data_IF_412127868332
#
_entry.id   IF_412127868332
#
_cell.length_a   1.000
_cell.length_b   1.000
_cell.length_c   1.000
_cell.angle_alpha   90.00
_cell.angle_beta   90.00
_cell.angle_gamma   90.00
#
_symmetry.space_group_name_H-M   'P 1'
#
loop_
_entity.id
_entity.type
_entity.pdbx_description
1 polymer ?
#
# COMPACT_ATOMS: atom_id res chain seq x y z
N UNK A 1 29.41 -14.93 7.41
CA UNK A 1 28.04 -14.87 7.05
C UNK A 1 27.03 -13.48 6.90
N UNK A 2 27.19 -12.77 6.32
CA UNK A 2 26.82 -11.22 6.39
C UNK A 2 25.17 -11.16 6.66
N UNK A 3 24.09 -11.34 7.34
CA UNK A 3 22.89 -11.36 7.42
C UNK A 3 23.09 -9.80 7.01
N UNK A 4 22.34 -9.76 5.99
CA UNK A 4 22.10 -8.20 4.68
C UNK A 4 21.81 -7.15 5.52
N UNK A 5 22.27 -6.26 5.82
CA UNK A 5 21.81 -5.03 6.83
C UNK A 5 20.91 -4.50 5.96
N UNK A 6 20.56 -4.94 4.55
CA UNK A 6 19.47 -3.98 3.33
C UNK A 6 17.76 -4.60 4.13
N UNK A 7 17.70 -5.70 4.99
CA UNK A 7 16.50 -5.86 5.46
C UNK A 7 16.13 -5.25 6.82
N UNK A 8 16.74 -4.51 7.41
CA UNK A 8 16.37 -3.62 8.73
C UNK A 8 16.30 -2.08 8.17
N UNK A 9 16.06 -1.41 7.21
CA UNK A 9 15.91 -0.24 6.66
C UNK A 9 13.87 0.21 6.52
N UNK A 10 13.45 0.95 7.48
CA UNK A 10 11.62 1.16 6.86
C UNK A 10 11.92 1.51 4.84
N UNK A 11 11.07 1.11 4.78
CA UNK A 11 10.58 1.82 3.24
C UNK A 11 10.84 2.66 2.99
N UNK A 12 11.44 3.74 2.20
CA UNK A 12 11.72 5.44 2.19
C UNK A 12 10.20 5.60 2.11
N UNK A 13 9.57 5.04 0.97
CA UNK A 13 7.65 5.25 0.67
C UNK A 13 7.25 3.51 -0.24
N UNK A 14 6.73 3.88 -0.12
CA UNK A 14 6.15 2.42 -0.63
C UNK A 14 5.92 2.67 -2.23
N UNK A 15 6.21 2.18 -3.33
CA UNK A 15 6.67 2.43 -4.80
C UNK A 15 6.12 1.47 -5.46
N UNK A 16 4.76 2.31 -6.42
CA UNK A 16 4.24 1.55 -7.01
C UNK A 16 4.62 1.47 -8.72
N UNK A 17 5.29 0.21 -9.37
CA UNK A 17 5.81 0.13 -10.36
C UNK A 17 4.69 0.74 -11.51
N UNK A 18 5.29 1.14 -12.67
CA UNK A 18 3.70 2.17 -13.30
C UNK A 18 3.25 0.89 -14.11
N UNK A 19 3.33 -0.62 -14.13
CA UNK A 19 2.64 -1.24 -14.30
C UNK A 19 1.50 -1.59 -13.62
N UNK A 20 1.93 -1.22 -12.07
CA UNK A 20 0.75 -1.89 -11.05
C UNK A 20 -0.20 -0.31 -10.88
N UNK A 21 0.37 1.06 -11.42
CA UNK A 21 -0.13 1.86 -11.18
C UNK A 21 -1.34 2.13 -12.21
N UNK A 22 -1.17 1.57 -13.37
CA UNK A 22 -1.89 1.27 -14.89
C UNK A 22 -3.12 0.50 -14.22
N UNK A 23 -2.70 -0.85 -13.63
CA UNK A 23 -3.36 -1.51 -13.18
C UNK A 23 -4.60 -0.76 -12.38
N UNK A 24 -4.05 -0.38 -11.52
CA UNK A 24 -5.13 0.42 -10.47
C UNK A 24 -5.74 1.72 -10.87
N UNK A 25 -4.94 2.73 -11.61
CA UNK A 25 -5.58 3.99 -11.92
C UNK A 25 -7.03 4.06 -12.22
N UNK A 26 -7.15 3.39 -13.40
CA UNK A 26 -8.67 3.06 -13.57
C UNK A 26 -9.86 2.73 -12.59
N UNK A 27 -9.55 2.23 -11.47
CA UNK A 27 -10.60 1.60 -10.28
C UNK A 27 -10.45 3.64 -9.38
N UNK A 28 -9.67 4.25 -9.71
CA UNK A 28 -9.24 5.37 -8.33
C UNK A 28 -9.20 6.46 -8.97
N UNK A 29 -9.28 6.62 -10.35
CA UNK A 29 -9.45 7.78 -11.16
C UNK A 29 -11.22 8.24 -11.20
N UNK A 30 -11.80 7.41 -11.61
CA UNK A 30 -13.65 7.94 -11.92
C UNK A 30 -13.83 8.08 -10.26
N UNK A 31 -13.33 7.55 -9.49
CA UNK A 31 -14.10 7.52 -7.82
C UNK A 31 -13.49 8.98 -7.10
N UNK A 32 -12.33 9.58 -7.44
CA UNK A 32 -11.58 10.72 -6.99
C UNK A 32 -12.20 11.87 -8.15
N UNK A 33 -12.24 11.68 -9.22
CA UNK A 33 -12.26 12.40 -9.60
C UNK A 33 -13.99 13.55 -9.72
N UNK A 34 -14.77 13.04 -8.99
CA UNK A 34 -16.24 12.73 -8.10
C UNK A 34 -15.60 14.23 -7.42
N UNK A 35 -14.85 14.81 -7.31
CA UNK A 35 -15.24 16.02 -6.54
C UNK A 35 -16.95 16.41 -7.43
N UNK A 36 -17.68 17.05 -6.38
CA UNK A 36 -18.45 17.33 -6.80
C UNK A 36 -18.48 19.08 -7.83
N UNK A 37 -18.90 18.44 -9.17
CA UNK A 37 -18.93 19.94 -10.04
C UNK A 37 -20.06 19.91 -9.87
N UNK A 38 -20.06 21.56 -9.10
CA UNK A 38 -21.55 21.75 -9.00
C UNK A 38 -22.20 21.80 -10.67
N UNK A 39 -23.32 21.55 -10.29
CA UNK A 39 -24.50 21.63 -12.13
C UNK A 39 -24.87 22.79 -12.56
N UNK A 40 -23.26 23.49 -12.94
CA UNK A 40 -23.50 24.54 -13.50
C UNK A 40 -21.81 25.27 -13.36
N UNK A 41 -20.46 25.48 -14.00
CA UNK A 41 -19.95 26.39 -13.70
C UNK A 41 -20.42 27.58 -13.98
N UNK A 42 -19.95 28.47 -12.79
CA UNK A 42 -20.01 30.42 -12.88
C UNK A 42 -19.73 30.76 -13.92
N UNK A 43 -19.83 31.65 -14.52
CA UNK A 43 -19.76 32.12 -16.25
C UNK A 43 -18.36 32.95 -15.81
N UNK A 44 -16.79 32.26 -16.23
CA UNK A 44 -15.69 33.03 -15.87
C UNK A 44 -14.46 32.06 -16.09
N UNK A 45 -13.47 32.84 -16.09
CA UNK A 45 -12.24 31.88 -15.85
C UNK A 45 -12.12 31.20 -14.56
N UNK A 46 -12.44 29.75 -14.24
CA UNK A 46 -12.27 28.92 -13.26
C UNK A 46 -10.77 29.59 -12.45
N UNK A 47 -11.04 30.01 -10.97
CA UNK A 47 -10.18 30.26 -10.15
C UNK A 47 -8.87 29.42 -10.20
N UNK A 48 -8.10 29.97 -10.62
CA UNK A 48 -6.48 29.36 -10.39
C UNK A 48 -6.32 27.46 -9.23
N UNK A 49 -6.84 26.75 -9.44
CA UNK A 49 -7.54 25.55 -8.10
C UNK A 49 -6.36 24.99 -7.92
N UNK A 50 -6.63 24.70 -6.69
CA UNK A 50 -5.88 23.73 -6.37
C UNK A 50 -4.91 22.65 -6.89
N UNK A 51 -3.78 22.78 -7.24
CA UNK A 51 -3.11 21.74 -8.39
C UNK A 51 -3.52 20.46 -7.88
N UNK A 52 -4.07 19.65 -9.15
CA UNK A 52 -4.19 18.25 -9.01
C UNK A 52 -3.30 17.22 -7.88
N UNK A 53 -4.42 16.66 -6.90
CA UNK A 53 -3.59 15.70 -5.58
C UNK A 53 -3.10 14.75 -6.82
N UNK A 54 -2.11 14.25 -6.62
CA UNK A 54 -1.21 13.13 -6.80
C UNK A 54 -2.08 12.00 -6.71
N UNK A 55 -2.79 11.06 -7.21
CA UNK A 55 -3.44 9.87 -6.08
C UNK A 55 -2.71 8.57 -6.30
N UNK A 56 -1.29 8.52 -7.10
CA UNK A 56 -0.63 7.46 -7.03
C UNK A 56 0.08 7.79 -5.56
N UNK A 57 0.42 8.95 -5.70
CA UNK A 57 1.18 9.40 -4.47
C UNK A 57 0.72 9.32 -3.10
N UNK A 58 -0.99 9.43 -3.07
CA UNK A 58 -1.59 9.31 -1.72
C UNK A 58 -1.90 7.76 -1.88
N UNK A 59 -2.07 6.80 -2.80
CA UNK A 59 -2.35 5.47 -2.69
C UNK A 59 -0.66 4.90 -2.00
N UNK A 60 0.50 5.39 -2.12
CA UNK A 60 2.00 5.08 -1.83
C UNK A 60 2.03 5.44 -0.10
N UNK A 61 1.42 6.45 -0.12
CA UNK A 61 1.88 6.93 1.15
C UNK A 61 0.71 5.65 2.34
N UNK A 62 -0.60 5.42 1.85
CA UNK A 62 -1.56 4.80 2.13
C UNK A 62 -1.28 3.31 2.39
N UNK A 63 -0.06 2.76 1.40
CA UNK A 63 0.27 1.94 1.00
C UNK A 63 1.53 1.67 2.60
N UNK A 64 2.38 2.62 2.51
CA UNK A 64 3.12 2.78 3.05
C UNK A 64 3.23 2.60 4.55
N UNK A 65 2.03 3.67 5.21
CA UNK A 65 1.69 3.28 6.35
C UNK A 65 1.11 2.07 6.69
N UNK A 66 -0.05 1.18 5.82
CA UNK A 66 -0.37 -0.06 6.29
C UNK A 66 0.99 -1.04 6.46
N UNK A 67 1.87 -1.00 5.92
CA UNK A 67 2.91 -2.12 5.72
C UNK A 67 3.99 -1.66 6.57
N UNK A 68 3.76 -0.38 7.74
CA UNK A 68 4.81 -0.58 8.11
C UNK A 68 3.98 -0.54 9.80
N UNK A 69 2.95 -0.45 9.38
CA UNK A 69 1.93 -0.22 10.73
C UNK A 69 2.38 1.13 11.52
N UNK A 70 2.14 1.83 10.78
CA UNK A 70 2.70 3.22 11.46
C UNK A 70 1.56 4.12 11.69
N UNK A 71 1.62 5.21 12.30
CA UNK A 71 0.24 6.22 12.50
C UNK A 71 0.49 7.17 11.37
N UNK A 72 -0.39 7.83 11.65
CA UNK A 72 -0.86 8.60 10.15
C UNK A 72 -0.09 10.10 10.83
N UNK A 73 0.59 10.21 11.40
CA UNK A 73 1.23 11.54 11.85
C UNK A 73 2.41 10.98 11.22
N UNK A 74 3.35 10.04 11.39
CA UNK A 74 4.62 9.31 10.95
C UNK A 74 4.32 9.21 9.28
N UNK A 75 3.98 9.51 8.69
CA UNK A 75 4.13 9.46 7.43
C UNK A 75 5.25 10.21 6.98
N UNK A 76 5.81 9.57 5.72
CA UNK A 76 7.68 10.03 5.64
C UNK A 76 7.67 11.43 4.79
N UNK A 77 8.78 11.60 5.93
CA UNK A 77 8.79 13.31 5.54
C UNK A 77 9.51 13.48 3.65
N UNK A 78 10.00 14.40 2.84
CA UNK A 78 10.48 14.68 1.61
C UNK A 78 12.04 13.68 2.07
N UNK A 79 12.85 13.00 1.33
CA UNK A 79 14.18 12.56 1.58
C UNK A 79 14.80 12.93 0.39
N UNK A 80 16.00 12.73 0.33
CA UNK A 80 17.19 13.38 -0.96
C UNK A 80 16.82 12.51 -1.77
N UNK A 81 16.34 11.23 -1.82
CA UNK A 81 15.83 10.50 -2.99
C UNK A 81 14.68 10.13 -3.51
N UNK A 82 13.56 10.71 -2.40
CA UNK A 82 12.02 10.29 -2.39
C UNK A 82 11.39 11.61 -1.82
N UNK A 83 10.14 12.49 -2.77
CA UNK A 83 10.04 13.66 -2.60
C UNK A 83 8.81 13.03 -1.26
N UNK A 84 7.88 14.19 -0.40
CA UNK A 84 7.47 13.72 0.64
C UNK A 84 6.45 13.43 0.17
N UNK A 85 5.61 12.96 1.44
CA UNK A 85 4.27 12.06 1.40
C UNK A 85 3.32 13.25 1.35
N UNK A 86 1.94 13.19 1.10
CA UNK A 86 1.20 14.19 1.11
C UNK A 86 0.78 13.95 2.29
N UNK A 87 -0.08 15.49 2.76
CA UNK A 87 -0.30 15.62 4.28
C UNK A 87 -1.33 14.58 4.44
N UNK A 88 -1.11 14.09 5.84
CA UNK A 88 -1.46 12.97 6.59
C UNK A 88 -2.92 12.80 6.18
N UNK A 89 -3.74 13.76 6.53
CA UNK A 89 -5.35 14.74 7.04
C UNK A 89 -5.80 14.04 4.92
N UNK A 90 -5.18 14.58 4.26
CA UNK A 90 -5.54 13.99 2.70
C UNK A 90 -5.37 12.46 2.65
N UNK A 91 -4.24 11.65 3.14
CA UNK A 91 -4.21 10.45 3.00
C UNK A 91 -5.01 9.68 3.59
N UNK A 92 -5.46 10.45 4.63
CA UNK A 92 -6.71 9.61 5.21
C UNK A 92 -7.77 9.62 4.94
N UNK A 93 -8.14 10.56 4.54
CA UNK A 93 -9.65 11.45 3.41
C UNK A 93 -10.10 10.12 2.14
N UNK A 94 -8.68 9.92 1.90
CA UNK A 94 -8.92 9.33 0.62
C UNK A 94 -9.34 7.72 1.03
N UNK A 95 -8.13 7.36 2.13
CA UNK A 95 -8.16 6.14 2.46
C UNK A 95 -9.49 5.91 3.09
N UNK A 96 -10.19 6.54 3.74
CA UNK A 96 -11.78 6.73 4.33
C UNK A 96 -12.65 6.27 3.13
N UNK A 97 -12.39 7.31 1.99
CA UNK A 97 -13.29 7.36 0.74
C UNK A 97 -13.50 5.78 0.16
N UNK A 98 -12.03 5.55 -0.77
CA UNK A 98 -11.79 4.28 -0.82
C UNK A 98 -12.56 2.97 -0.29
N UNK A 99 -12.07 3.01 1.10
CA UNK A 99 -12.78 1.79 1.55
C UNK A 99 -14.35 1.69 1.95
N UNK A 100 -15.00 3.12 1.87
CA UNK A 100 -16.17 3.04 1.87
C UNK A 100 -17.29 2.97 0.48
N UNK A 101 -16.26 3.14 -0.79
CA UNK A 101 -16.48 2.84 -1.78
C UNK A 101 -16.12 1.26 -2.26
N UNK A 102 -15.64 0.57 -1.41
CA UNK A 102 -15.06 -0.83 -1.55
C UNK A 102 -13.88 -1.08 -2.35
N UNK A 103 -13.36 0.51 -3.01
CA UNK A 103 -12.06 0.09 -3.76
C UNK A 103 -10.65 -0.26 -3.26
N UNK A 104 -10.73 -0.11 -1.52
CA UNK A 104 -9.23 -0.24 -0.94
C UNK A 104 -9.21 -2.09 -1.27
N UNK A 105 -10.45 -2.84 -0.80
CA UNK A 105 -10.05 -4.68 -0.80
C UNK A 105 -9.08 -4.70 -2.27
N UNK A 106 -10.18 -3.97 -2.88
CA UNK A 106 -10.03 -4.66 -4.57
C UNK A 106 -8.52 -3.97 -5.25
N UNK A 107 -8.11 -2.91 -4.53
CA UNK A 107 -6.62 -2.58 -4.59
C UNK A 107 -5.47 -3.62 -4.29
N UNK A 108 -6.02 -4.19 -2.92
CA UNK A 108 -4.75 -5.22 -2.59
C UNK A 108 -5.40 -6.37 -3.08
N UNK A 109 -6.32 -6.51 -3.48
CA UNK A 109 -6.43 -8.21 -4.56
C UNK A 109 -5.88 -7.45 -5.51
N UNK A 110 -5.82 -7.03 -6.29
CA UNK A 110 -5.30 -6.70 -8.12
C UNK A 110 -3.44 -6.41 -7.62
N UNK A 111 -3.30 -6.10 -6.69
CA UNK A 111 -1.58 -6.20 -6.29
C UNK A 111 -1.10 -7.58 -5.59
N UNK A 112 -1.89 -8.06 -5.38
CA UNK A 112 -1.57 -9.59 -4.77
C UNK A 112 -1.86 -10.38 -6.43
N UNK A 113 -2.60 -10.41 -7.22
CA UNK A 113 -2.70 -10.80 -8.33
C UNK A 113 -1.55 -10.37 -9.37
N UNK A 114 -1.24 -9.25 -9.05
CA UNK A 114 0.18 -8.80 -10.17
C UNK A 114 1.39 -9.91 -9.21
N UNK A 115 1.34 -9.57 -8.44
CA UNK A 115 2.65 -10.17 -7.89
C UNK A 115 2.58 -11.71 -7.47
N UNK A 116 1.49 -12.37 -7.90
CA UNK A 116 1.59 -14.08 -8.33
C UNK A 116 1.44 -14.06 -10.10
N UNK A 117 0.92 -13.40 -10.89
CA UNK A 117 1.23 -13.52 -12.02
C UNK A 117 2.40 -12.84 -12.95
N UNK A 118 3.00 -11.79 -12.65
CA UNK A 118 3.92 -11.07 -13.07
C UNK A 118 5.35 -11.31 -12.22
N UNK A 119 4.69 -11.49 -10.48
CA UNK A 119 5.74 -11.29 -10.02
C UNK A 119 6.19 -13.15 -9.73
N UNK A 120 5.45 -14.25 -10.46
CA UNK A 120 5.72 -15.22 -9.84
C UNK A 120 5.41 -15.68 -8.45
N UNK A 121 4.86 -14.88 -7.73
CA UNK A 121 5.34 -15.16 -5.96
C UNK A 121 4.02 -15.30 -5.80
N UNK A 122 2.95 -16.08 -5.43
CA UNK A 122 2.05 -16.53 -4.65
C UNK A 122 2.09 -16.33 -2.92
N UNK A 123 1.74 -15.44 -2.73
CA UNK A 123 1.61 -15.82 -1.16
C UNK A 123 1.06 -16.65 0.01
N UNK A 124 -0.41 -16.39 -0.34
CA UNK A 124 -1.23 -17.50 0.11
C UNK A 124 -0.33 -19.04 0.20
N UNK A 125 -0.45 -20.07 -0.71
CA UNK A 125 0.41 -21.13 -0.35
C UNK A 125 1.53 -21.12 0.16
N UNK A 126 2.92 -20.26 -0.14
CA UNK A 126 3.97 -20.01 0.56
C UNK A 126 3.39 -19.61 2.39
N UNK A 127 2.05 -18.91 2.96
CA UNK A 127 2.11 -18.63 4.13
C UNK A 127 1.70 -19.89 4.55
N UNK A 128 0.81 -20.49 4.19
CA UNK A 128 0.00 -21.88 4.37
C UNK A 128 1.33 -23.13 4.75
N UNK A 129 2.11 -22.62 3.80
CA UNK A 129 3.31 -24.21 4.03
C UNK A 129 4.31 -23.48 4.48
N UNK A 130 4.14 -21.99 5.39
CA UNK A 130 5.21 -21.83 6.37
C UNK A 130 6.48 -21.81 5.70
N UNK A 131 6.10 -21.47 4.71
CA UNK A 131 7.30 -20.29 3.76
C UNK A 131 8.26 -19.67 3.99
N UNK A 132 7.33 -18.70 4.58
CA UNK A 132 7.30 -17.39 4.77
C UNK A 132 8.05 -16.98 6.13
N UNK A 133 9.21 -16.50 6.45
CA UNK A 133 9.74 -16.63 7.90
C UNK A 133 9.50 -14.73 8.19
N UNK A 134 9.25 -14.85 9.51
CA UNK A 134 8.49 -13.24 10.17
C UNK A 134 9.77 -12.82 10.99
N UNK A 135 10.07 -12.03 11.25
CA UNK A 135 11.65 -11.54 12.26
C UNK A 135 10.92 -10.57 13.24
N UNK A 136 10.94 -10.31 14.55
CA UNK A 136 10.10 -9.29 15.35
C UNK A 136 11.06 -7.95 15.37
N UNK A 137 10.70 -7.02 14.92
CA UNK A 137 11.05 -5.49 15.48
C UNK A 137 11.17 -4.93 16.79
N UNK A 138 11.67 -4.26 16.96
CA UNK A 138 10.61 -3.03 18.21
C UNK A 138 9.34 -2.50 17.38
N UNK A 139 9.67 -1.81 15.90
CA UNK A 139 8.00 -1.51 15.29
C UNK A 139 6.87 -2.90 15.07
N UNK A 140 7.63 -4.40 15.62
CA UNK A 140 6.70 -5.27 15.52
C UNK A 140 6.97 -6.43 14.73
N UNK A 141 6.40 -7.69 14.32
CA UNK A 141 6.61 -8.32 13.30
C UNK A 141 6.45 -7.94 11.78
N UNK A 142 7.72 -8.10 11.49
CA UNK A 142 7.87 -8.14 9.66
C UNK A 142 8.78 -9.23 8.71
N UNK A 143 7.89 -9.24 7.66
CA UNK A 143 8.56 -10.31 6.85
C UNK A 143 9.98 -10.23 6.44
N UNK A 144 10.74 -11.12 6.67
CA UNK A 144 11.99 -12.02 6.34
C UNK A 144 11.73 -11.75 4.54
N UNK A 145 12.17 -11.63 3.55
CA UNK A 145 12.09 -11.41 1.89
C UNK A 145 13.02 -12.80 2.07
N UNK A 146 12.42 -13.98 1.10
CA UNK A 146 13.25 -14.97 0.50
C UNK A 146 14.18 -14.65 -0.07
N UNK A 147 15.23 -15.67 -0.48
CA UNK A 147 16.06 -15.85 -0.99
C UNK A 147 15.74 -15.58 -2.93
N UNK A 148 16.48 -14.79 -3.81
CA UNK A 148 15.42 -14.67 -5.44
C UNK A 148 14.45 -13.71 -5.24
N UNK A 149 13.86 -12.81 -4.06
CA UNK A 149 13.45 -11.81 -4.20
C UNK A 149 13.78 -10.64 -4.81
N UNK A 150 14.51 -10.31 -5.51
CA UNK A 150 15.10 -9.42 -6.46
C UNK A 150 14.84 -8.09 -6.37
N UNK A 151 13.61 -8.28 -6.86
CA UNK A 151 12.47 -6.91 -7.31
C UNK A 151 12.30 -5.74 -6.16
N UNK A 152 12.45 -4.63 -5.92
CA UNK A 152 11.80 -4.32 -4.89
C UNK A 152 10.30 -4.10 -4.60
N UNK A 153 9.87 -4.19 -5.57
CA UNK A 153 8.27 -4.19 -5.62
C UNK A 153 7.96 -5.55 -5.15
N UNK A 154 8.39 -6.68 -5.25
CA UNK A 154 7.93 -7.77 -4.83
C UNK A 154 8.08 -7.69 -3.52
N UNK A 155 9.13 -7.41 -2.51
CA UNK A 155 9.37 -7.13 -1.16
C UNK A 155 8.36 -6.12 -0.70
N UNK A 156 7.95 -4.58 -1.14
CA UNK A 156 6.93 -4.25 -1.03
C UNK A 156 5.75 -4.39 -0.84
N UNK A 157 4.98 -5.50 -1.87
CA UNK A 157 3.89 -6.05 -2.05
C UNK A 157 3.71 -7.22 -0.91
N UNK A 158 4.91 -8.14 -0.63
CA UNK A 158 4.93 -8.97 0.07
C UNK A 158 4.41 -8.79 1.69
N UNK A 159 5.62 -7.43 1.58
CA UNK A 159 5.44 -7.01 3.07
C UNK A 159 3.85 -6.18 3.30
N UNK A 160 3.51 -5.57 2.45
CA UNK A 160 2.08 -5.07 2.68
C UNK A 160 1.15 -6.45 3.32
N UNK A 161 0.73 -7.37 2.25
CA UNK A 161 0.35 -8.86 2.66
C UNK A 161 0.95 -9.43 3.81
N UNK A 162 1.85 -9.22 4.57
CA UNK A 162 2.20 -10.19 5.36
C UNK A 162 1.58 -8.73 6.93
N UNK A 163 1.78 -7.64 6.85
CA UNK A 163 1.27 -6.73 7.79
C UNK A 163 -0.36 -6.36 7.97
N UNK A 164 -1.24 -6.94 7.07
CA UNK A 164 -2.70 -6.78 6.63
C UNK A 164 -3.14 -8.32 7.54
N UNK A 165 -2.47 -9.81 6.93
CA UNK A 165 -2.63 -10.83 7.44
C UNK A 165 -2.25 -10.10 9.74
N UNK A 166 -1.34 -10.29 9.86
CA UNK A 166 -0.73 -9.60 10.96
C UNK A 166 -1.64 -8.84 11.40
N UNK A 167 -1.94 -7.79 11.34
CA UNK A 167 -3.24 -6.93 11.37
C UNK A 167 -4.47 -7.76 12.12
N UNK A 168 -4.86 -8.38 10.98
CA UNK A 168 -6.08 -9.28 11.06
C UNK A 168 -6.22 -10.24 12.46
N UNK A 169 -4.58 -11.05 12.63
CA UNK A 169 -4.73 -11.98 13.43
C UNK A 169 -4.70 -11.05 15.03
N UNK A 170 -4.06 -10.18 14.38
CA UNK A 170 -4.41 -9.40 16.09
C UNK A 170 -5.33 -9.04 17.13
N UNK A 171 -6.30 -8.54 15.70
CA UNK A 171 -7.52 -7.94 15.81
C UNK A 171 -8.89 -9.28 16.28
N UNK A 172 -8.25 -10.54 15.63
CA UNK A 172 -9.25 -11.69 16.06
C UNK A 172 -8.52 -12.62 15.92
N UNK A 173 -7.66 -13.08 17.31
CA UNK A 173 -7.24 -14.14 17.49
C UNK A 173 -7.20 -15.82 17.38
N UNK A 174 -8.88 -16.13 17.27
CA UNK A 174 -9.34 -17.08 16.91
C UNK A 174 -9.25 -17.08 15.42
N UNK A 175 -9.15 -16.35 14.46
CA UNK A 175 -9.12 -16.82 12.90
C UNK A 175 -8.12 -17.61 12.38
N UNK A 176 -8.90 -18.46 11.89
CA UNK A 176 -7.40 -19.63 11.21
C UNK A 176 -6.93 -18.63 10.17
N UNK A 177 -5.74 -18.87 9.62
CA UNK A 177 -5.28 -18.50 8.56
C UNK A 177 -5.54 -18.08 7.50
N UNK A 178 -6.70 -19.45 6.92
CA UNK A 178 -7.52 -19.53 5.60
C UNK A 178 -8.65 -18.79 5.78
N UNK A 179 -9.39 -17.97 7.00
CA UNK A 179 -10.19 -16.73 6.60
C UNK A 179 -9.75 -15.98 6.39
N UNK A 180 -8.96 -15.61 5.98
CA UNK A 180 -8.38 -14.24 5.39
C UNK A 180 -7.92 -13.99 4.36
N UNK A 181 -8.20 -14.58 3.24
CA UNK A 181 -8.12 -14.68 2.06
C UNK A 181 -9.17 -14.23 1.28
N UNK A 182 -10.04 -13.63 0.58
CA UNK A 182 -10.65 -12.59 -0.13
C UNK A 182 -11.56 -13.56 -0.63
#
# INVERSE_FOLDING_TARGET
MTASAFNSQPLELFHLTDEQWALLQPLLVPAASARRVPPSPPPGPPPPGRPPIDERRVLEAILWKITNQAAWYDLPAASAVTPAAPSWQTCYRYYRRWQRLGLFPEIIRLLYLDLRDRGGLDLIPMFLDGRLSLDKTPAGWRLVNPAGWDQPWHRAVARLFAALILTRLKKSPRLRPYSLIP
#
